data_IF_836895979480
#
_entry.id   IF_836895979480
#
_cell.length_a   1.000
_cell.length_b   1.000
_cell.length_c   1.000
_cell.angle_alpha   90.00
_cell.angle_beta   90.00
_cell.angle_gamma   90.00
#
_symmetry.space_group_name_H-M   'P 1'
#
loop_
_entity.id
_entity.type
_entity.pdbx_description
1 polymer ?
#
# COMPACT_ATOMS: atom_id res chain seq x y z
N UNK A 1 -5.81 -14.76 4.04
CA UNK A 1 -6.15 -14.36 3.00
C UNK A 1 -5.34 -14.23 1.87
N UNK A 2 -4.76 -14.80 0.83
CA UNK A 2 -3.55 -14.58 -0.05
C UNK A 2 -4.20 -14.02 -1.55
N UNK A 3 -2.79 -13.19 -1.64
CA UNK A 3 -3.17 -12.85 -3.37
C UNK A 3 -1.94 -13.80 -4.36
N UNK A 4 -2.24 -13.43 -5.68
CA UNK A 4 -1.30 -14.48 -6.52
C UNK A 4 -0.33 -13.96 -7.72
N UNK A 5 -0.99 -12.17 -7.32
CA UNK A 5 -0.27 -11.59 -8.39
C UNK A 5 -0.10 -10.00 -7.87
N UNK A 6 0.37 -9.05 -8.39
CA UNK A 6 0.17 -7.63 -8.41
C UNK A 6 -0.91 -6.90 -8.13
N UNK A 7 -1.69 -7.00 -9.51
CA UNK A 7 -3.04 -6.98 -9.13
C UNK A 7 -3.92 -7.11 -8.32
N UNK A 8 -4.14 -8.31 -7.80
CA UNK A 8 -4.57 -8.75 -6.61
C UNK A 8 -4.19 -7.86 -4.95
N UNK A 9 -2.76 -7.86 -5.15
CA UNK A 9 -2.44 -7.44 -3.79
C UNK A 9 -2.76 -5.56 -4.06
N UNK A 10 -3.05 -4.74 -4.90
CA UNK A 10 -3.12 -3.57 -5.41
C UNK A 10 -4.69 -3.72 -4.84
N UNK A 11 -5.73 -4.29 -5.57
CA UNK A 11 -6.82 -4.32 -5.67
C UNK A 11 -7.50 -4.08 -3.51
N UNK A 12 -6.51 -5.20 -2.88
CA UNK A 12 -6.42 -5.59 -1.55
C UNK A 12 -6.67 -4.50 -0.90
N UNK A 13 -4.94 -3.37 -1.44
CA UNK A 13 -4.59 -2.19 -0.56
C UNK A 13 -5.92 -1.18 -0.69
N UNK A 14 -6.49 -1.27 -2.19
CA UNK A 14 -7.48 0.21 -2.83
C UNK A 14 -8.40 -0.48 -1.80
N UNK A 15 -9.32 -1.16 -1.14
CA UNK A 15 -9.96 -2.00 -0.41
C UNK A 15 -10.15 -1.50 0.71
N UNK A 16 -9.39 -1.93 1.38
CA UNK A 16 -8.40 -1.18 2.82
C UNK A 16 -8.14 -0.07 2.78
N UNK A 17 -8.12 1.07 1.60
CA UNK A 17 -7.76 2.34 1.68
C UNK A 17 -8.97 2.75 1.72
N UNK A 18 -10.07 2.76 1.36
CA UNK A 18 -11.52 2.98 1.62
C UNK A 18 -12.61 3.27 2.88
N UNK A 19 -11.46 2.17 3.81
CA UNK A 19 -12.25 1.65 4.96
C UNK A 19 -11.35 2.52 6.16
N UNK A 20 -10.03 3.21 5.88
CA UNK A 20 -9.27 3.63 6.76
C UNK A 20 -9.94 5.11 7.16
N UNK A 21 -9.99 5.34 8.30
CA UNK A 21 -9.94 6.96 8.93
C UNK A 21 -8.93 7.41 9.21
N UNK A 22 -8.98 8.93 9.63
CA UNK A 22 -8.24 9.94 9.95
C UNK A 22 -7.20 9.34 11.22
N UNK A 23 -6.42 9.32 11.83
CA UNK A 23 -5.40 8.11 12.70
C UNK A 23 -5.04 7.46 12.73
N UNK A 24 -5.60 6.56 11.85
CA UNK A 24 -5.20 5.22 11.83
C UNK A 24 -3.54 5.02 11.45
N UNK A 25 -3.22 4.08 12.24
CA UNK A 25 -1.58 3.56 11.61
C UNK A 25 -1.30 2.29 11.37
N UNK A 26 -0.89 1.79 9.69
CA UNK A 26 -0.83 0.99 9.37
C UNK A 26 0.63 -0.04 9.92
N UNK A 27 1.10 -0.94 9.83
CA UNK A 27 2.03 -1.28 9.84
C UNK A 27 2.63 -2.14 9.05
N UNK A 28 3.15 -2.39 8.10
CA UNK A 28 3.90 -3.05 6.36
C UNK A 28 4.61 -4.09 7.15
N UNK A 29 4.91 -5.33 7.28
CA UNK A 29 6.09 -5.91 7.78
C UNK A 29 6.19 -7.11 6.74
N UNK A 30 7.55 -7.30 6.43
CA UNK A 30 8.08 -8.12 4.83
C UNK A 30 9.41 -7.96 4.83
N UNK A 31 10.18 -8.71 4.12
CA UNK A 31 10.89 -8.82 3.27
C UNK A 31 11.49 -8.10 2.10
N UNK A 32 12.60 -7.86 1.52
CA UNK A 32 12.74 -6.92 0.63
C UNK A 32 11.89 -7.73 -0.73
N UNK A 33 11.27 -6.56 -1.36
CA UNK A 33 10.39 -7.46 -2.44
C UNK A 33 9.39 -7.94 -2.19
N UNK A 34 9.03 -7.95 -0.89
CA UNK A 34 7.71 -9.03 -0.30
C UNK A 34 6.29 -7.75 -0.50
N UNK A 35 6.36 -7.10 -1.36
CA UNK A 35 5.04 -6.19 -1.95
C UNK A 35 4.46 -5.26 -1.17
N UNK A 36 4.79 -4.92 -0.24
CA UNK A 36 5.32 -3.51 0.59
C UNK A 36 4.59 -2.67 -0.42
N UNK A 37 5.15 -2.05 -1.14
CA UNK A 37 5.41 -0.50 -1.99
C UNK A 37 4.36 -1.24 -2.69
N UNK A 38 3.96 -2.36 -3.71
CA UNK A 38 2.54 -2.39 -4.39
C UNK A 38 1.62 -2.68 -3.61
N UNK A 39 1.46 -3.05 -2.37
CA UNK A 39 0.38 -2.76 -1.45
C UNK A 39 0.09 -1.24 -1.38
N UNK A 40 0.97 -0.67 -0.93
CA UNK A 40 0.80 1.07 -0.65
C UNK A 40 0.23 1.99 -1.54
N UNK A 41 0.82 1.45 -3.12
CA UNK A 41 0.21 2.10 -4.41
C UNK A 41 -1.15 1.69 -4.82
N UNK A 42 -2.00 0.63 -4.41
CA UNK A 42 -3.45 0.48 -4.27
C UNK A 42 -3.39 1.03 -3.05
N UNK A 43 -4.04 1.15 -1.51
CA UNK A 43 -4.03 1.99 -0.77
C UNK A 43 -4.00 3.01 -0.67
N UNK A 44 -2.97 3.90 -1.59
CA UNK A 44 -3.00 5.37 -2.25
C UNK A 44 -4.06 5.40 -2.87
N UNK A 45 -4.90 4.29 -4.08
CA UNK A 45 -6.02 4.33 -4.53
C UNK A 45 -6.87 5.09 -3.83
N UNK A 46 -7.37 3.92 -3.04
CA UNK A 46 -8.86 3.73 -2.07
C UNK A 46 -8.67 5.34 -1.17
N UNK A 47 -7.66 5.55 -0.99
CA UNK A 47 -7.56 7.06 -0.20
C UNK A 47 -7.83 8.60 -1.16
N UNK A 48 -7.86 8.09 -2.60
CA UNK A 48 -8.11 9.07 -3.84
C UNK A 48 -6.53 9.79 -4.06
N UNK A 49 -5.75 9.19 -3.24
CA UNK A 49 -4.37 9.98 -4.00
C UNK A 49 -3.63 9.54 -5.58
N UNK A 50 -3.83 10.70 -6.27
CA UNK A 50 -3.55 10.84 -7.47
C UNK A 50 -1.68 10.47 -8.04
N UNK A 51 -1.06 10.88 -6.56
CA UNK A 51 0.19 11.48 -6.56
C UNK A 51 1.10 10.34 -7.33
N UNK A 52 2.46 10.50 -7.63
CA UNK A 52 3.03 9.01 -8.42
C UNK A 52 3.78 8.48 -6.36
N UNK A 53 3.20 7.04 -5.97
CA UNK A 53 4.23 6.59 -4.89
C UNK A 53 5.16 5.83 -5.61
N UNK A 54 6.32 6.37 -4.79
CA UNK A 54 7.55 5.77 -4.85
C UNK A 54 8.00 4.61 -3.32
N UNK A 55 8.89 3.90 -3.34
CA UNK A 55 9.62 3.59 -1.76
C UNK A 55 10.55 4.68 -1.55
N UNK A 56 10.22 4.94 0.03
CA UNK A 56 11.00 5.86 0.70
C UNK A 56 12.25 5.35 1.58
N UNK A 57 12.48 4.22 0.75
CA UNK A 57 13.82 3.30 1.34
C UNK A 57 14.66 4.08 1.28
N UNK A 58 15.15 5.31 0.90
CA UNK A 58 16.40 6.34 0.62
C UNK A 58 16.22 7.73 0.94
N UNK A 59 14.62 7.82 1.29
CA UNK A 59 14.22 9.13 1.07
C UNK A 59 13.76 9.80 2.93
N UNK A 60 14.06 8.93 3.70
CA UNK A 60 13.72 8.70 5.24
C UNK A 60 15.37 9.33 5.44
N UNK A 61 15.75 10.89 5.65
CA UNK A 61 16.92 10.86 6.61
C UNK A 61 16.81 11.72 7.81
#
# INVERSE_FOLDING_TARGET
MYTKNEEELQALGERLGHLLAKNDVLILTGELGAGKTTFTKGLAKGLQISQMIKSPTYTIV
#
